data_IF_198632060707
#
_entry.id   IF_198632060707
#
_cell.length_a   1.000
_cell.length_b   1.000
_cell.length_c   1.000
_cell.angle_alpha   90.00
_cell.angle_beta   90.00
_cell.angle_gamma   90.00
#
_symmetry.space_group_name_H-M   'P 1'
#
loop_
_entity.id
_entity.type
_entity.pdbx_description
1 polymer ?
#
# COMPACT_ATOMS: atom_id res chain seq x y z
N UNK A 1 8.05 13.77 -24.73
CA UNK A 1 6.93 13.64 -23.72
C UNK A 1 7.16 12.93 -22.44
N UNK A 2 6.91 12.44 -21.41
CA UNK A 2 6.75 11.23 -21.20
C UNK A 2 4.98 10.84 -20.95
N UNK A 3 4.79 9.75 -21.45
CA UNK A 3 3.53 9.06 -21.47
C UNK A 3 3.31 8.30 -20.13
N UNK A 4 2.48 8.43 -19.76
CA UNK A 4 1.92 7.39 -19.10
C UNK A 4 1.08 6.04 -19.29
N UNK A 5 1.47 4.49 -19.18
CA UNK A 5 1.23 3.90 -19.35
C UNK A 5 -0.29 2.92 -18.40
N UNK A 6 -1.15 2.36 -19.28
CA UNK A 6 -2.12 2.11 -18.60
C UNK A 6 -2.50 0.53 -18.49
N UNK A 7 -2.45 -0.15 -16.93
CA UNK A 7 -2.05 -1.48 -17.02
C UNK A 7 -4.16 -1.90 -16.94
N UNK A 8 -4.76 -2.63 -17.76
CA UNK A 8 -5.61 -2.92 -17.30
C UNK A 8 -6.13 -4.75 -16.87
N UNK A 9 -6.53 -4.37 -15.90
CA UNK A 9 -6.81 -5.93 -14.43
C UNK A 9 -7.96 -6.37 -15.20
N UNK A 10 -8.03 -7.64 -15.31
CA UNK A 10 -9.58 -8.24 -15.17
C UNK A 10 -10.51 -8.07 -13.52
N UNK A 11 -11.72 -7.40 -13.72
CA UNK A 11 -12.45 -7.20 -12.90
C UNK A 11 -12.45 -8.63 -11.46
N UNK A 12 -12.46 -8.02 -10.54
CA UNK A 12 -12.40 -8.58 -9.21
C UNK A 12 -11.30 -8.96 -9.00
N UNK A 13 -10.50 -8.76 -9.46
CA UNK A 13 -8.94 -9.71 -9.69
C UNK A 13 -7.58 -8.81 -8.43
N UNK A 14 -8.13 -8.47 -7.05
CA UNK A 14 -7.46 -7.45 -6.13
C UNK A 14 -5.87 -8.21 -5.96
N UNK A 15 -5.74 -9.49 -6.03
CA UNK A 15 -4.32 -10.29 -5.60
C UNK A 15 -3.46 -9.46 -6.61
N UNK A 16 -3.91 -8.97 -7.72
CA UNK A 16 -2.86 -8.17 -8.48
C UNK A 16 -3.02 -7.07 -9.05
N UNK A 17 -3.78 -6.33 -7.78
CA UNK A 17 -3.21 -4.89 -7.48
C UNK A 17 -2.26 -4.42 -6.78
N UNK A 18 -1.39 -4.33 -6.77
CA UNK A 18 0.09 -3.85 -5.63
C UNK A 18 -0.46 -2.62 -4.48
N UNK A 19 -1.51 -1.82 -4.29
CA UNK A 19 -1.63 -1.08 -3.09
C UNK A 19 -2.81 -2.17 -2.72
N UNK A 20 -2.89 -3.32 -2.31
CA UNK A 20 -2.99 -4.46 -1.52
C UNK A 20 -2.09 -4.69 -0.32
N UNK A 21 -1.23 -4.28 -1.28
CA UNK A 21 0.75 -4.86 -0.23
C UNK A 21 0.64 -3.88 0.92
N UNK A 22 0.19 -2.67 0.15
CA UNK A 22 0.42 -1.25 1.01
C UNK A 22 -0.94 -1.44 2.10
N UNK A 23 -2.05 -1.79 1.22
CA UNK A 23 -2.87 -1.70 2.29
C UNK A 23 -3.13 -2.78 3.71
N UNK A 24 -2.55 -4.07 3.14
CA UNK A 24 -2.32 -5.03 4.20
C UNK A 24 -1.10 -4.29 5.12
N UNK A 25 0.46 -3.82 4.60
CA UNK A 25 0.95 -3.30 6.17
C UNK A 25 0.47 -2.61 6.86
N UNK A 26 -0.54 -0.84 5.77
CA UNK A 26 -0.80 0.22 6.27
C UNK A 26 -2.16 -0.81 7.96
N UNK A 27 -2.62 -1.81 7.24
CA UNK A 27 -3.85 -2.21 8.04
C UNK A 27 -3.21 -3.18 9.18
N UNK A 28 -2.04 -4.00 8.92
CA UNK A 28 -1.47 -4.11 10.12
C UNK A 28 -0.67 -3.23 11.19
N UNK A 29 0.30 -1.89 10.91
CA UNK A 29 0.36 -1.26 11.37
C UNK A 29 -0.38 -0.31 12.50
N UNK A 30 -1.55 0.13 11.78
CA UNK A 30 -2.69 0.67 12.13
C UNK A 30 -3.48 0.02 13.41
N UNK A 31 -3.38 -1.62 13.10
CA UNK A 31 -3.83 -2.23 14.44
C UNK A 31 -2.87 -3.03 15.21
N UNK A 32 -1.69 -2.78 15.03
CA UNK A 32 -0.06 -3.02 16.54
C UNK A 32 -0.12 -2.25 17.51
N UNK A 33 -0.86 -1.04 18.08
CA UNK A 33 -1.57 -0.34 18.98
C UNK A 33 -2.80 0.18 19.28
N UNK A 34 -2.96 0.76 20.56
CA UNK A 34 -4.00 1.07 21.14
C UNK A 34 -4.49 1.67 19.92
N UNK A 35 -6.25 0.75 20.11
CA UNK A 35 -6.86 1.19 18.73
C UNK A 35 -7.82 2.90 19.29
N UNK A 36 -7.87 3.68 17.58
CA UNK A 36 -8.68 4.44 18.09
C UNK A 36 -9.76 4.61 18.28
N UNK A 37 -10.20 5.89 19.34
CA UNK A 37 -11.57 5.56 19.11
C UNK A 37 -12.37 6.80 18.59
N UNK A 38 -11.68 7.61 17.96
CA UNK A 38 -12.41 8.96 16.66
C UNK A 38 -11.72 8.77 15.68
N UNK A 39 -12.87 9.27 14.93
CA UNK A 39 -12.10 9.43 12.99
C UNK A 39 -10.94 10.06 12.91
N UNK A 40 -10.81 11.24 13.81
CA UNK A 40 -9.66 11.80 13.98
C UNK A 40 -8.26 10.92 14.29
N UNK A 41 -8.28 10.26 15.74
CA UNK A 41 -7.27 9.74 15.88
C UNK A 41 -6.57 8.40 14.60
N UNK A 42 -7.85 7.84 14.02
CA UNK A 42 -7.61 7.04 13.31
C UNK A 42 -7.09 7.74 12.03
N UNK A 43 -7.80 9.06 11.52
CA UNK A 43 -7.28 9.48 10.52
C UNK A 43 -5.15 9.86 10.87
N UNK A 44 -5.05 10.33 11.98
CA UNK A 44 -4.00 11.03 12.55
C UNK A 44 -3.10 9.55 12.64
N UNK A 45 -3.46 8.56 12.61
CA UNK A 45 -2.78 7.18 12.69
C UNK A 45 -2.15 6.62 11.91
N UNK A 46 -3.26 6.72 10.52
CA UNK A 46 -3.60 6.14 9.04
C UNK A 46 -2.11 7.07 9.06
N UNK A 47 -2.41 8.41 8.57
CA UNK A 47 -1.57 9.38 8.12
C UNK A 47 0.03 9.38 8.85
N UNK A 48 0.50 8.94 9.75
CA UNK A 48 1.59 8.64 10.68
C UNK A 48 2.15 7.18 10.31
N UNK A 49 1.44 6.33 9.71
CA UNK A 49 2.06 5.21 9.20
C UNK A 49 2.05 5.39 7.32
N UNK A 50 2.05 5.86 6.83
CA UNK A 50 1.88 6.36 5.29
C UNK A 50 3.13 6.87 5.28
N UNK A 51 2.94 8.22 6.15
CA UNK A 51 4.36 8.85 6.44
C UNK A 51 5.97 7.82 6.56
N UNK A 52 5.57 7.18 7.60
CA UNK A 52 6.94 5.97 7.72
C UNK A 52 7.04 4.98 6.49
N UNK A 53 6.00 4.44 6.14
CA UNK A 53 6.06 3.64 4.66
C UNK A 53 6.86 4.36 3.97
N UNK A 54 5.95 5.46 3.62
CA UNK A 54 7.18 7.00 2.62
C UNK A 54 8.83 6.91 2.55
N UNK A 55 9.43 6.64 3.62
CA UNK A 55 10.56 6.52 4.75
C UNK A 55 11.29 5.32 4.41
N UNK A 56 10.86 4.91 3.96
CA UNK A 56 11.18 3.14 3.71
C UNK A 56 10.74 2.68 2.47
N UNK A 57 11.78 3.22 1.66
CA UNK A 57 12.06 2.97 0.04
C UNK A 57 12.17 1.37 0.10
N UNK A 58 13.24 1.04 0.68
CA UNK A 58 13.37 -0.68 1.07
C UNK A 58 12.04 -1.50 0.79
N UNK A 59 11.31 -1.30 2.05
CA UNK A 59 9.78 -1.80 1.97
C UNK A 59 9.22 -1.55 1.13
N UNK A 60 8.91 -1.20 0.32
CA UNK A 60 8.22 -0.26 -1.05
C UNK A 60 8.66 -1.21 -1.76
N UNK A 61 9.80 -1.21 -2.24
CA UNK A 61 10.15 -2.19 -3.24
C UNK A 61 10.33 -3.46 -2.91
N UNK A 62 10.02 -3.94 -1.78
CA UNK A 62 9.59 -5.65 -1.78
C UNK A 62 8.57 -5.86 -1.89
N UNK A 63 7.33 -5.05 -1.89
CA UNK A 63 5.95 -5.01 -2.42
C UNK A 63 5.70 -6.06 -3.48
N UNK A 64 6.74 -5.40 -4.61
CA UNK A 64 6.59 -5.34 -5.94
C UNK A 64 7.67 -6.69 -6.61
N UNK A 65 8.22 -7.53 -5.58
CA UNK A 65 8.83 -8.77 -5.27
C UNK A 65 7.30 -10.05 -5.89
N UNK A 66 6.53 -9.68 -5.24
CA UNK A 66 5.30 -11.04 -5.63
C UNK A 66 5.38 -10.76 -6.85
N UNK A 67 5.46 -12.06 -7.56
CA UNK A 67 5.04 -12.62 -8.99
C UNK A 67 3.40 -11.99 -9.67
N UNK A 68 2.57 -12.28 -8.42
CA UNK A 68 1.14 -11.85 -8.93
C UNK A 68 1.42 -10.01 -9.30
N UNK A 69 2.23 -9.10 -9.02
CA UNK A 69 2.45 -7.94 -9.19
C UNK A 69 3.41 -7.40 -10.07
N UNK A 70 4.31 -8.12 -10.78
CA UNK A 70 5.32 -8.17 -11.17
C UNK A 70 5.35 -7.11 -12.42
N UNK A 71 3.96 -7.04 -13.22
CA UNK A 71 3.54 -6.04 -14.25
C UNK A 71 3.87 -4.48 -13.51
N UNK A 72 4.00 -4.36 -12.53
CA UNK A 72 3.71 -2.99 -12.35
C UNK A 72 4.93 -2.64 -11.45
N UNK A 73 6.13 -4.09 -11.63
CA UNK A 73 7.79 -3.30 -11.40
C UNK A 73 8.12 -2.44 -12.08
N UNK A 74 8.09 -2.35 -13.23
CA UNK A 74 8.76 -1.86 -14.24
C UNK A 74 8.89 -0.31 -14.18
#
# INVERSE_FOLDING_TARGET
QEEIEVFYLPSYSPELNPDEYLNCDLKAEVHSGPPARTAKELLNKVISVMHKIQKLPARVRLYYLHPAIQYAAA
#
